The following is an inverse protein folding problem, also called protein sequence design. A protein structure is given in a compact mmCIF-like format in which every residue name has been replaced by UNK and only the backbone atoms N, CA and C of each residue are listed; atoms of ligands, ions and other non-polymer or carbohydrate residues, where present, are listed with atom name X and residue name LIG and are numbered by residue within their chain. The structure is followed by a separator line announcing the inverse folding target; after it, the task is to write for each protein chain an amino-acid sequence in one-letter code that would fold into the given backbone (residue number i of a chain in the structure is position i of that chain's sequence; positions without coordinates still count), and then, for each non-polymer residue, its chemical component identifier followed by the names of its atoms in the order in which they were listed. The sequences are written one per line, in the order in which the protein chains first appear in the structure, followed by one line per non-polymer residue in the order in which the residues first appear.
data_IF_549110517480
#
_entry.id   IF_549110517480
#
_cell.length_a   1.000
_cell.length_b   1.000
_cell.length_c   1.000
_cell.angle_alpha   90.00
_cell.angle_beta   90.00
_cell.angle_gamma   90.00
#
_symmetry.space_group_name_H-M   'P 1'
#
loop_
_entity.id
_entity.type
_entity.pdbx_description
1 polymer ?
#
# COMPACT_ATOMS: atom_id res chain seq x y z
N UNK A 1 -12.67 25.65 46.51
CA UNK A 1 -13.22 24.85 45.53
C UNK A 1 -12.38 23.86 44.70
N UNK A 2 -12.09 22.66 45.28
CA UNK A 2 -11.26 21.73 44.31
C UNK A 2 -11.99 20.68 44.03
N UNK A 3 -11.62 19.63 42.98
CA UNK A 3 -10.06 19.10 42.22
C UNK A 3 -10.43 18.69 41.37
N UNK A 4 -8.95 18.21 40.72
CA UNK A 4 -9.00 17.08 39.49
C UNK A 4 -7.78 17.39 38.70
N UNK A 5 -6.39 16.84 38.88
CA UNK A 5 -6.23 15.64 38.85
C UNK A 5 -6.70 15.08 37.02
N UNK A 6 -5.45 14.46 36.14
CA UNK A 6 -5.83 13.75 35.10
C UNK A 6 -5.55 14.52 33.80
N UNK A 7 -4.76 14.03 32.53
CA UNK A 7 -3.76 13.00 33.05
C UNK A 7 -2.60 13.12 31.58
N UNK A 8 -1.62 12.69 30.83
CA UNK A 8 -0.73 12.79 30.00
C UNK A 8 -1.61 12.59 28.50
N UNK A 9 -1.11 13.36 27.63
CA UNK A 9 -1.93 13.00 26.20
C UNK A 9 -1.23 11.29 26.12
N UNK A 10 -1.54 10.74 26.37
CA UNK A 10 -1.98 9.00 26.11
C UNK A 10 -1.51 8.95 24.59
N UNK A 11 -0.26 8.63 24.62
CA UNK A 11 -0.03 7.13 23.94
C UNK A 11 -1.02 7.32 22.23
N UNK A 12 -0.54 7.73 21.11
CA UNK A 12 -1.20 8.20 19.56
C UNK A 12 -1.45 6.56 19.36
N UNK A 13 -3.08 6.50 19.53
CA UNK A 13 -3.70 5.36 19.47
C UNK A 13 -4.01 5.50 17.59
N UNK A 14 -2.75 4.98 17.21
CA UNK A 14 -2.82 4.99 15.68
C UNK A 14 -4.51 3.86 15.39
N UNK A 15 -4.94 5.41 15.02
CA UNK A 15 -6.69 4.13 14.61
C UNK A 15 -6.18 3.90 13.05
N UNK A 16 -7.09 3.11 12.70
CA UNK A 16 -7.55 2.33 11.77
C UNK A 16 -7.65 2.86 10.77
N UNK A 17 -7.97 4.06 10.65
CA UNK A 17 -7.86 5.07 9.09
C UNK A 17 -6.70 5.83 8.60
N UNK A 18 -5.88 5.72 9.63
CA UNK A 18 -4.88 6.33 9.32
C UNK A 18 -3.65 5.19 8.50
N UNK A 19 -3.76 3.67 8.38
CA UNK A 19 -3.10 2.77 7.33
C UNK A 19 -2.91 3.40 5.60
N UNK A 20 -4.11 4.07 5.46
CA UNK A 20 -3.71 4.72 3.81
C UNK A 20 -2.19 5.78 3.91
N UNK A 21 -2.46 6.39 4.46
CA UNK A 21 -1.76 7.81 5.32
C UNK A 21 -0.69 7.37 5.24
N UNK A 22 -0.63 6.27 6.44
CA UNK A 22 0.73 5.95 7.16
C UNK A 22 1.68 5.25 5.66
N UNK A 23 0.49 4.36 4.92
CA UNK A 23 1.13 3.50 3.75
C UNK A 23 1.69 4.94 2.90
N UNK A 24 0.89 5.88 2.80
CA UNK A 24 1.61 6.71 1.40
C UNK A 24 2.99 6.94 2.43
N UNK A 25 3.31 7.50 3.18
CA UNK A 25 4.25 8.32 4.08
C UNK A 25 5.91 6.46 3.53
N UNK A 26 5.22 5.56 4.03
CA UNK A 26 5.98 4.32 4.11
C UNK A 26 6.52 4.45 2.28
N UNK A 27 6.20 4.19 1.47
CA UNK A 27 6.27 3.96 -0.26
C UNK A 27 7.04 5.10 -0.30
N UNK A 28 7.35 6.62 0.19
CA UNK A 28 7.74 7.92 -0.09
C UNK A 28 9.41 8.20 0.69
N UNK A 29 9.92 7.50 2.03
CA UNK A 29 10.71 7.39 2.46
C UNK A 29 11.80 6.40 2.78
N UNK A 30 11.33 4.94 2.52
CA UNK A 30 11.99 4.52 2.64
C UNK A 30 11.56 3.04 1.20
N UNK A 31 12.49 2.25 0.90
CA UNK A 31 11.94 1.32 -0.81
C UNK A 31 11.17 0.35 0.01
N UNK A 32 9.63 0.67 -0.35
CA UNK A 32 9.02 -0.60 0.54
C UNK A 32 8.79 -2.01 -0.04
N UNK A 33 8.81 -2.36 1.13
CA UNK A 33 8.89 -3.99 0.58
C UNK A 33 7.39 -4.89 0.77
N UNK A 34 6.73 -3.70 1.07
CA UNK A 34 4.95 -4.29 0.70
C UNK A 34 4.31 -4.07 -0.28
N UNK A 35 3.27 -4.90 -0.87
CA UNK A 35 2.96 -4.76 -1.80
C UNK A 35 1.71 -3.87 -1.47
N UNK A 36 1.54 -2.65 -2.60
CA UNK A 36 0.75 -2.29 -2.26
C UNK A 36 -0.97 -2.74 -2.99
N UNK A 37 -0.55 -3.27 -3.80
CA UNK A 37 -2.24 -4.19 -4.27
C UNK A 37 -2.30 -5.67 -3.44
N UNK A 38 -1.25 -6.23 -2.38
CA UNK A 38 -2.13 -7.03 -1.67
C UNK A 38 -2.88 -5.72 -0.28
N UNK A 39 -1.66 -4.80 -0.12
CA UNK A 39 -2.25 -3.74 0.96
C UNK A 39 -3.82 -3.38 0.96
N UNK A 40 -3.98 -3.20 -0.54
CA UNK A 40 -5.24 -2.25 -0.80
C UNK A 40 -6.79 -3.82 -0.65
N UNK A 41 -6.54 -4.66 -0.87
CA UNK A 41 -7.56 -6.03 -0.74
C UNK A 41 -7.58 -6.85 0.05
N UNK A 42 -8.95 -6.52 0.38
CA UNK A 42 -9.43 -7.28 1.01
C UNK A 42 -9.67 -8.31 1.39
N UNK A 43 -9.89 -8.73 0.33
CA UNK A 43 -10.14 -10.38 -0.13
C UNK A 43 -8.66 -11.03 0.63
N UNK A 44 -7.80 -10.88 0.69
CA UNK A 44 -6.48 -11.07 1.03
C UNK A 44 -6.22 -11.26 2.62
N UNK A 45 -5.62 -12.20 3.25
CA UNK A 45 -5.69 -12.55 4.51
C UNK A 45 -4.56 -11.32 5.14
N UNK A 46 -4.99 -10.88 6.28
CA UNK A 46 -4.12 -9.54 6.66
C UNK A 46 -2.52 -10.06 7.00
N UNK A 47 -2.39 -11.17 6.83
CA UNK A 47 -0.77 -11.75 6.88
C UNK A 47 -0.25 -11.40 5.53
N UNK A 48 -1.16 -11.74 4.06
CA UNK A 48 -0.68 -11.71 3.34
C UNK A 48 -0.17 -9.81 2.90
N UNK A 49 -1.72 -9.48 3.17
CA UNK A 49 -1.66 -7.53 2.53
C UNK A 49 -0.64 -6.88 3.87
N UNK A 50 -0.21 -7.63 4.54
CA UNK A 50 0.69 -6.64 5.33
C UNK A 50 2.27 -7.39 4.60
N UNK A 51 2.23 -8.90 4.37
CA UNK A 51 3.85 -9.11 3.74
C UNK A 51 4.60 -8.34 3.49
N UNK A 52 6.01 -8.52 4.05
CA UNK A 52 6.93 -7.70 3.84
C UNK A 52 8.01 -8.25 3.16
N UNK A 53 8.40 -8.44 1.96
CA UNK A 53 9.67 -8.45 1.03
C UNK A 53 10.50 -8.48 1.53
N UNK A 54 12.03 -9.03 1.65
CA UNK A 54 12.87 -8.95 1.87
C UNK A 54 13.79 -8.12 0.75
N UNK A 55 13.34 -7.75 -0.34
CA UNK A 55 13.57 -7.14 -1.55
C UNK A 55 13.09 -6.17 -1.99
N UNK A 56 13.17 -5.04 -2.77
CA UNK A 56 12.18 -4.64 -3.77
C UNK A 56 11.92 -5.69 -4.93
N UNK A 57 13.31 -6.18 -5.31
CA UNK A 57 13.48 -6.96 -6.71
C UNK A 57 12.21 -7.96 -6.45
N UNK A 58 12.64 -9.00 -5.18
CA UNK A 58 11.31 -9.67 -4.95
C UNK A 58 9.90 -9.17 -4.97
N UNK A 59 9.93 -7.77 -4.34
CA UNK A 59 8.27 -7.46 -4.39
C UNK A 59 7.75 -6.75 -5.70
N UNK A 60 9.04 -6.59 -6.86
CA UNK A 60 8.69 -6.05 -8.25
C UNK A 60 8.34 -7.21 -8.94
N UNK A 61 9.02 -8.79 -8.81
CA UNK A 61 8.57 -9.66 -9.22
C UNK A 61 7.14 -10.55 -8.73
N UNK A 62 7.07 -10.36 -7.82
CA UNK A 62 5.74 -10.59 -7.00
C UNK A 62 4.55 -9.46 -7.98
N UNK A 63 4.86 -8.46 -7.87
CA UNK A 63 4.16 -7.69 -8.91
C UNK A 63 3.72 -8.33 -9.70
N UNK A 64 4.77 -8.39 -10.86
CA UNK A 64 4.42 -8.50 -11.97
C UNK A 64 3.82 -9.92 -12.31
N UNK A 65 4.08 -10.61 -11.48
CA UNK A 65 3.52 -12.54 -11.63
C UNK A 65 2.01 -12.57 -11.08
N UNK A 66 1.91 -11.74 -10.15
CA UNK A 66 0.70 -11.75 -9.24
C UNK A 66 -0.73 -10.77 -9.53
N UNK A 67 0.40 -9.97 -9.98
CA UNK A 67 -0.83 -9.09 -10.22
C UNK A 67 -0.82 -8.02 -11.63
N UNK A 68 0.11 -7.92 -12.36
CA UNK A 68 0.29 -7.64 -13.23
C UNK A 68 0.01 -8.54 -14.80
N UNK A 69 0.49 -10.03 -14.17
CA UNK A 69 0.04 -11.13 -15.17
C UNK A 69 -1.83 -11.01 -15.45
N UNK A 70 -2.55 -10.74 -14.76
CA UNK A 70 -3.66 -10.75 -14.71
C UNK A 70 -4.54 -9.33 -14.99
N UNK A 71 -3.64 -8.13 -15.39
CA UNK A 71 -4.67 -7.15 -15.87
C UNK A 71 -4.10 -7.40 -17.19
N UNK A 72 -5.29 -7.63 -17.91
CA UNK A 72 -5.56 -7.51 -19.51
C UNK A 72 -4.77 -6.56 -20.14
N UNK A 73 -4.78 -6.38 -21.40
CA UNK A 73 -4.47 -5.06 -21.97
C UNK A 73 -5.11 -4.19 -21.94
N UNK A 74 -6.56 -4.30 -22.49
CA UNK A 74 -7.44 -3.54 -22.38
C UNK A 74 -8.00 -3.45 -20.66
N UNK A 75 -7.66 -3.84 -20.03
CA UNK A 75 -8.66 -4.16 -18.54
C UNK A 75 -8.22 -2.83 -17.44
N UNK A 76 -8.72 -2.33 -16.74
CA UNK A 76 -8.54 -0.97 -15.96
C UNK A 76 -8.44 -1.73 -14.57
N UNK A 77 -7.07 -1.49 -14.01
CA UNK A 77 -6.93 -1.39 -12.74
C UNK A 77 -7.29 -0.52 -11.96
N UNK A 78 -8.31 -0.96 -10.64
CA UNK A 78 -8.64 0.07 -9.40
C UNK A 78 -7.10 0.22 -8.61
N UNK A 79 -6.52 1.17 -8.09
CA UNK A 79 -5.70 1.26 -7.39
C UNK A 79 -6.73 1.76 -5.99
N UNK A 80 -6.20 0.69 -4.59
CA UNK A 80 -7.08 1.00 -3.98
C UNK A 80 -6.58 1.68 -2.99
N UNK A 81 -5.51 2.03 -2.57
CA UNK A 81 -5.04 3.09 -1.93
C UNK A 81 -4.95 4.70 -2.42
N UNK A 82 -4.56 4.55 -3.95
CA UNK A 82 -4.88 6.24 -4.29
C UNK A 82 -6.19 6.08 -5.11
N UNK A 83 -6.95 5.49 -4.98
CA UNK A 83 -8.95 5.49 -5.16
C UNK A 83 -8.22 5.77 -6.72
N UNK A 84 -8.01 5.74 -8.06
CA UNK A 84 -7.57 6.07 -9.37
C UNK A 84 -7.77 4.61 -9.69
N UNK A 85 -8.34 4.59 -11.13
CA UNK A 85 -8.60 4.08 -11.99
C UNK A 85 -7.10 4.17 -12.95
N UNK A 86 -6.63 3.22 -13.77
CA UNK A 86 -5.62 3.10 -14.55
C UNK A 86 -5.95 2.12 -15.76
N UNK A 87 -5.97 2.58 -16.69
CA UNK A 87 -6.27 1.89 -18.24
C UNK A 87 -5.52 1.06 -18.77
N UNK A 88 -5.23 -0.53 -18.92
CA UNK A 88 -4.48 -1.03 -19.36
C UNK A 88 -3.19 -1.12 -18.07
N UNK A 89 -1.99 -1.89 -19.03
CA UNK A 89 -0.72 -2.71 -18.08
C UNK A 89 0.43 -1.43 -17.85
N UNK A 90 0.07 -0.93 -18.89
CA UNK A 90 1.70 0.62 -19.23
C UNK A 90 1.34 1.61 -17.86
N UNK A 91 -0.02 2.01 -18.03
CA UNK A 91 -0.51 2.80 -16.97
C UNK A 91 -0.29 2.26 -15.28
N UNK A 92 -0.79 1.31 -14.98
CA UNK A 92 -0.54 0.41 -13.89
C UNK A 92 1.02 -0.04 -13.61
N UNK A 93 1.92 0.05 -14.82
CA UNK A 93 3.33 0.01 -14.50
C UNK A 93 3.79 1.36 -13.83
N UNK A 94 3.60 2.12 -14.41
CA UNK A 94 4.11 3.63 -14.33
C UNK A 94 3.59 4.16 -12.88
N UNK A 95 2.44 4.13 -12.63
CA UNK A 95 1.90 4.50 -11.17
C UNK A 95 2.34 3.79 -10.27
N UNK A 96 2.98 2.26 -10.54
CA UNK A 96 3.61 1.30 -9.80
C UNK A 96 5.02 1.74 -9.13
N UNK A 97 5.56 2.48 -10.71
CA UNK A 97 6.91 3.06 -9.82
C UNK A 97 6.49 4.57 -9.19
N UNK A 98 5.96 5.09 -9.70
CA UNK A 98 5.88 6.66 -9.52
C UNK A 98 5.40 7.18 -8.00
N UNK A 99 4.51 6.54 -7.96
CA UNK A 99 3.72 6.70 -6.58
C UNK A 99 3.88 5.52 -5.11
N UNK A 100 4.46 4.10 -5.76
CA UNK A 100 4.15 3.00 -5.00
C UNK A 100 6.04 2.85 -5.15
N UNK A 101 6.86 3.27 -5.83
CA UNK A 101 8.34 3.16 -5.78
C UNK A 101 8.60 1.97 -6.29
N UNK A 102 7.57 1.08 -7.11
CA UNK A 102 7.93 -0.53 -7.28
C UNK A 102 8.28 -0.12 -9.02
N UNK A 103 9.69 -0.33 -8.68
CA UNK A 103 10.27 -1.16 -10.12
C UNK A 103 9.95 -2.07 -10.92
N UNK A 104 9.35 -1.72 -12.26
CA UNK A 104 9.11 -2.85 -13.02
C UNK A 104 10.34 -3.34 -13.44
#
# INVERSE_FOLDING_TARGET
MPPAASSPPELRKATLADIPLIARSVFKENRPTICFVCLGDESVPAEQRLHSFSTSTDLSKHFKRRHLKYIGEAESFTCRLCRICLDGKMHVQRHAHDIHSTVS
#
